data_IF_700463658871
#
_entry.id   IF_700463658871
#
_cell.length_a   1.000
_cell.length_b   1.000
_cell.length_c   1.000
_cell.angle_alpha   90.00
_cell.angle_beta   90.00
_cell.angle_gamma   90.00
#
_symmetry.space_group_name_H-M   'P 1'
#
loop_
_entity.id
_entity.type
_entity.pdbx_description
1 polymer ?
#
# COMPACT_ATOMS: atom_id res chain seq x y z
N UNK A 1 -4.41 6.00 0.03
CA UNK A 1 -4.89 4.92 0.86
C UNK A 1 -6.52 5.49 1.88
N UNK A 2 -7.07 4.29 2.00
CA UNK A 2 -8.47 5.04 2.70
C UNK A 2 -7.93 4.77 4.06
N UNK A 3 -8.53 5.91 5.09
CA UNK A 3 -8.46 6.08 6.40
C UNK A 3 -9.80 5.09 6.64
N UNK A 4 -9.69 4.45 7.40
CA UNK A 4 -10.90 3.16 7.98
C UNK A 4 -11.54 4.04 9.39
N UNK A 5 -10.71 5.08 10.34
CA UNK A 5 -11.46 5.51 11.34
C UNK A 5 -11.59 6.67 10.99
N UNK A 6 -11.46 7.71 10.23
CA UNK A 6 -11.99 8.85 9.72
C UNK A 6 -12.76 9.05 8.62
N UNK A 7 -12.99 7.72 7.90
CA UNK A 7 -13.68 7.69 6.65
C UNK A 7 -13.40 8.41 5.28
N UNK A 8 -12.00 8.66 5.22
CA UNK A 8 -11.59 9.92 4.60
C UNK A 8 -10.65 9.22 3.68
N UNK A 9 -10.39 9.24 2.23
CA UNK A 9 -9.04 9.46 2.08
C UNK A 9 -8.02 9.95 2.02
N UNK A 10 -6.95 9.63 1.96
CA UNK A 10 -5.66 10.03 2.20
C UNK A 10 -4.29 9.68 0.90
N UNK A 11 -3.89 11.11 0.66
CA UNK A 11 -2.49 10.61 0.16
C UNK A 11 -1.54 11.15 0.55
N UNK A 12 -0.26 10.44 1.11
CA UNK A 12 0.63 9.77 1.65
C UNK A 12 2.20 10.42 0.69
N UNK A 13 2.89 11.05 0.98
CA UNK A 13 4.05 12.03 0.22
C UNK A 13 5.20 11.53 0.54
N UNK A 14 6.35 11.22 0.44
CA UNK A 14 7.58 10.86 0.66
C UNK A 14 8.47 11.47 0.03
N UNK A 15 9.40 12.68 0.04
CA UNK A 15 10.19 13.47 -0.72
C UNK A 15 11.73 11.99 -0.68
N UNK A 16 11.92 12.07 -2.08
CA UNK A 16 13.05 11.18 -1.72
C UNK A 16 14.32 12.21 -2.07
N UNK A 17 14.60 13.52 -1.69
CA UNK A 17 15.28 14.46 -2.06
C UNK A 17 15.12 15.85 -1.13
N UNK A 18 15.97 16.69 -0.59
CA UNK A 18 16.02 17.44 -0.18
C UNK A 18 15.61 18.51 -1.17
N UNK A 19 14.76 19.81 -1.01
CA UNK A 19 14.82 21.09 -2.15
C UNK A 19 13.20 21.25 -1.80
N UNK A 20 12.69 22.36 -2.85
CA UNK A 20 11.34 22.66 -3.26
C UNK A 20 10.86 21.57 -4.11
N UNK A 21 9.74 20.84 -3.80
CA UNK A 21 8.49 19.53 -4.13
C UNK A 21 7.35 20.73 -4.56
N UNK A 22 6.85 20.42 -5.57
CA UNK A 22 5.11 20.66 -6.12
C UNK A 22 4.24 19.63 -5.79
N UNK A 23 3.13 19.30 -4.93
CA UNK A 23 2.45 18.26 -5.35
C UNK A 23 0.90 18.58 -5.55
N UNK A 24 0.56 18.47 -6.87
CA UNK A 24 -0.65 19.23 -7.48
C UNK A 24 -1.51 17.89 -7.36
N UNK A 25 -2.62 17.79 -6.36
CA UNK A 25 -3.72 16.79 -6.77
C UNK A 25 -5.08 17.39 -7.84
N UNK A 26 -4.95 16.46 -8.55
CA UNK A 26 -5.89 16.34 -9.82
C UNK A 26 -7.73 15.36 -9.46
N UNK A 27 -8.59 16.13 -9.60
CA UNK A 27 -9.91 15.23 -9.55
C UNK A 27 -10.69 15.47 -10.65
N UNK A 28 -11.41 14.35 -11.17
CA UNK A 28 -12.75 14.45 -11.75
C UNK A 28 -13.52 13.66 -10.99
N UNK A 29 -14.90 14.37 -11.64
CA UNK A 29 -16.30 13.53 -11.36
C UNK A 29 -16.34 12.38 -12.11
N UNK A 30 -16.87 10.98 -11.89
CA UNK A 30 -17.21 9.87 -12.16
C UNK A 30 -18.09 10.22 -13.42
N UNK A 31 -18.09 10.24 -14.83
CA UNK A 31 -18.62 10.61 -16.22
C UNK A 31 -18.26 11.92 -16.42
N UNK A 32 -17.15 12.79 -16.45
CA UNK A 32 -16.64 13.42 -16.92
C UNK A 32 -15.37 13.79 -17.60
N UNK A 33 -15.60 13.85 -18.90
CA UNK A 33 -14.13 14.17 -19.35
C UNK A 33 -13.18 15.69 -19.08
N UNK A 34 -12.04 14.90 -18.43
CA UNK A 34 -10.80 15.78 -18.22
C UNK A 34 -10.95 15.60 -16.53
N UNK A 35 -9.49 16.03 -16.04
CA UNK A 35 -9.64 16.14 -14.58
C UNK A 35 -8.94 18.17 -14.53
N UNK A 36 -9.80 18.38 -12.66
CA UNK A 36 -9.17 19.70 -13.02
C UNK A 36 -7.73 19.56 -11.69
N UNK A 37 -7.60 20.34 -11.56
CA UNK A 37 -6.38 20.52 -10.52
C UNK A 37 -7.40 21.06 -9.11
N UNK A 38 -7.33 20.42 -8.01
CA UNK A 38 -8.13 20.67 -6.65
C UNK A 38 -7.30 21.36 -5.85
N UNK A 39 -6.15 20.61 -5.73
CA UNK A 39 -5.41 21.27 -4.31
C UNK A 39 -3.85 21.43 -4.89
N UNK A 40 -2.94 22.27 -4.75
CA UNK A 40 -1.39 22.35 -5.07
C UNK A 40 -0.75 22.66 -3.80
N UNK A 41 0.00 21.99 -3.01
CA UNK A 41 0.90 21.87 -1.84
C UNK A 41 2.40 22.21 -2.49
N UNK A 42 3.07 22.91 -1.83
CA UNK A 42 4.55 23.56 -2.05
C UNK A 42 4.97 23.01 -0.92
N UNK A 43 6.08 22.22 -0.58
CA UNK A 43 7.21 21.18 -0.02
C UNK A 43 8.53 21.73 0.28
N UNK A 44 9.24 22.64 1.07
CA UNK A 44 10.03 22.74 0.91
C UNK A 44 11.29 22.12 2.15
N UNK A 45 12.18 20.96 1.93
CA UNK A 45 12.51 19.88 2.63
C UNK A 45 14.07 20.20 2.50
N UNK A 46 14.40 21.04 4.12
CA UNK A 46 15.66 21.44 4.11
C UNK A 46 16.58 20.02 4.65
N UNK A 47 15.91 19.27 4.67
CA UNK A 47 16.24 18.09 5.96
C UNK A 47 15.71 16.35 5.67
N UNK A 48 16.35 15.38 5.50
CA UNK A 48 15.69 14.29 5.11
C UNK A 48 16.04 13.68 5.69
N UNK A 49 15.23 12.44 7.06
CA UNK A 49 16.10 12.07 7.75
C UNK A 49 15.62 10.55 7.25
N UNK A 50 15.19 10.00 6.31
CA UNK A 50 15.74 9.08 5.39
C UNK A 50 15.30 8.91 3.92
N UNK A 51 15.15 8.60 2.92
CA UNK A 51 14.92 8.42 1.47
C UNK A 51 14.13 6.95 2.13
N UNK A 52 12.96 7.29 1.14
CA UNK A 52 11.46 6.21 1.87
C UNK A 52 10.83 6.27 0.08
N UNK A 53 10.73 5.07 -0.24
CA UNK A 53 9.54 4.56 -1.35
C UNK A 53 8.33 4.25 -0.49
N UNK A 54 6.95 4.34 -1.22
CA UNK A 54 5.97 3.70 -0.77
C UNK A 54 6.17 2.32 -1.64
N UNK A 55 4.95 1.42 -0.82
CA UNK A 55 4.86 0.30 -2.07
C UNK A 55 4.39 0.28 -2.86
N UNK A 56 4.64 -0.74 -3.89
CA UNK A 56 3.60 -0.30 -5.08
C UNK A 56 1.96 -0.83 -5.10
N UNK A 57 1.27 -0.29 -4.78
CA UNK A 57 -0.45 -0.58 -4.84
C UNK A 57 -1.54 -0.96 -5.94
N UNK A 58 -2.40 -2.24 -6.09
CA UNK A 58 -2.95 -2.36 -7.38
C UNK A 58 -3.93 -1.67 -7.17
N UNK A 59 -4.78 -1.40 -8.38
CA UNK A 59 -6.08 -0.63 -7.88
C UNK A 59 -7.37 -1.37 -7.64
N UNK A 60 -7.26 -2.87 -7.15
CA UNK A 60 -8.39 -3.50 -6.44
C UNK A 60 -7.44 -2.55 -4.77
N UNK A 61 -6.65 -2.61 -4.12
CA UNK A 61 -6.51 -1.86 -2.61
C UNK A 61 -7.05 -0.35 -2.89
N UNK A 62 -7.54 0.22 -3.88
CA UNK A 62 -8.05 1.19 -4.05
C UNK A 62 -9.42 0.98 -3.81
N UNK A 63 -9.94 0.18 -4.83
CA UNK A 63 -11.27 -0.21 -4.98
C UNK A 63 -11.80 -1.02 -3.95
N UNK A 64 -10.81 -1.52 -2.95
CA UNK A 64 -11.61 -2.11 -1.94
C UNK A 64 -11.60 -1.13 -0.42
N UNK A 65 -10.94 -0.08 -0.59
CA UNK A 65 -10.79 0.88 0.34
C UNK A 65 -9.99 0.42 1.86
N UNK A 66 -8.28 -0.17 1.08
CA UNK A 66 -7.35 -0.86 1.90
C UNK A 66 -6.68 0.08 2.39
N UNK A 67 -6.26 -0.13 3.65
CA UNK A 67 -5.19 1.09 4.27
C UNK A 67 -3.87 -0.06 4.74
N UNK A 68 -2.89 0.71 4.53
CA UNK A 68 -1.40 -0.06 4.86
C UNK A 68 -1.05 0.67 5.91
N UNK A 69 -0.91 0.07 7.19
CA UNK A 69 -0.51 0.34 8.78
C UNK A 69 0.94 0.16 8.97
N UNK A 70 1.45 -1.33 8.60
CA UNK A 70 2.93 -1.56 8.35
C UNK A 70 3.62 -2.20 7.25
N UNK A 71 4.31 -1.93 7.15
CA UNK A 71 5.30 -1.32 7.05
C UNK A 71 4.98 -0.61 5.86
N UNK A 72 5.02 0.82 6.03
CA UNK A 72 5.09 2.09 5.30
C UNK A 72 5.95 2.14 4.05
N UNK A 73 7.13 1.90 4.23
CA UNK A 73 8.11 1.66 3.97
C UNK A 73 8.23 0.38 2.79
N UNK A 74 8.60 0.90 1.16
CA UNK A 74 8.44 -0.08 0.10
C UNK A 74 9.41 -0.87 0.00
N UNK A 75 10.42 -0.65 0.59
CA UNK A 75 11.95 -1.05 0.60
C UNK A 75 11.87 -1.94 1.61
N UNK A 76 11.95 -3.39 1.76
CA UNK A 76 12.09 -4.49 2.51
C UNK A 76 14.11 -4.68 2.84
N UNK A 77 14.32 -4.56 3.88
CA UNK A 77 15.50 -5.78 3.99
C UNK A 77 15.50 -6.93 3.87
N UNK A 78 16.64 -7.50 2.89
CA UNK A 78 16.55 -9.49 2.94
C UNK A 78 16.84 -9.63 4.09
N UNK A 79 16.24 -11.12 4.48
CA UNK A 79 16.55 -11.62 5.54
C UNK A 79 15.90 -11.21 7.00
N UNK A 80 15.40 -10.26 6.84
CA UNK A 80 14.78 -9.40 7.92
C UNK A 80 13.12 -10.17 8.59
N UNK A 81 13.20 -9.96 9.42
CA UNK A 81 11.78 -10.23 9.94
C UNK A 81 10.98 -9.22 10.05
N UNK A 82 9.95 -9.16 9.41
CA UNK A 82 9.18 -7.82 9.13
C UNK A 82 7.29 -8.04 9.65
N UNK A 83 7.13 -7.26 10.65
CA UNK A 83 5.84 -6.78 10.63
C UNK A 83 4.71 -6.66 9.56
N UNK A 84 3.74 -7.18 9.25
CA UNK A 84 2.97 -6.77 8.10
C UNK A 84 1.18 -6.61 8.80
N UNK A 85 1.03 -5.15 8.65
CA UNK A 85 -0.36 -4.93 9.24
C UNK A 85 -0.92 -3.52 8.25
N UNK A 86 -2.14 -4.81 7.76
CA UNK A 86 -2.59 -3.96 6.61
C UNK A 86 -5.09 -4.27 7.08
N UNK A 87 -5.22 -3.49 6.86
CA UNK A 87 -6.44 -2.97 6.77
C UNK A 87 -6.93 -3.81 5.31
N UNK A 88 -8.05 -5.11 4.99
CA UNK A 88 -8.40 -5.25 3.52
C UNK A 88 -10.17 -5.79 4.19
N UNK A 89 -10.87 -4.45 3.80
CA UNK A 89 -12.72 -5.26 4.11
C UNK A 89 -12.86 -5.57 2.91
N UNK A 90 -13.97 -7.10 3.36
CA UNK A 90 -14.58 -8.00 2.68
C UNK A 90 -13.97 -8.93 2.19
N UNK A 91 -12.70 -9.17 1.95
CA UNK A 91 -12.10 -10.29 1.52
C UNK A 91 -12.11 -11.26 2.51
N UNK A 92 -12.86 -12.77 1.86
CA UNK A 92 -12.52 -13.92 2.39
C UNK A 92 -11.65 -14.43 2.38
N UNK A 93 -10.23 -14.27 2.06
CA UNK A 93 -9.00 -14.60 2.15
C UNK A 93 -7.80 -13.85 2.00
N UNK A 94 -6.78 -13.99 2.42
CA UNK A 94 -5.81 -12.82 2.21
C UNK A 94 -4.30 -13.52 2.45
N UNK A 95 -3.21 -13.69 1.11
CA UNK A 95 -2.38 -14.51 1.47
C UNK A 95 -1.15 -13.52 1.01
N UNK A 96 0.01 -14.06 1.54
CA UNK A 96 1.59 -12.87 1.37
C UNK A 96 2.33 -14.06 0.24
N UNK A 97 2.98 -13.27 -0.58
CA UNK A 97 3.76 -14.12 -1.35
C UNK A 97 5.34 -13.56 -1.11
N UNK A 98 6.13 -14.41 -0.57
CA UNK A 98 7.46 -14.16 -0.45
C UNK A 98 8.36 -14.40 -1.37
N UNK A 99 8.98 -13.81 -2.28
CA UNK A 99 9.14 -14.43 -3.82
C UNK A 99 8.47 -15.07 -4.56
N UNK A 100 8.86 -16.49 -5.00
CA UNK A 100 7.72 -17.56 -5.45
C UNK A 100 6.91 -18.00 -4.69
N UNK A 101 7.17 -18.30 -3.06
CA UNK A 101 6.18 -18.64 -2.49
C UNK A 101 4.99 -18.17 -1.75
N UNK A 102 3.89 -18.97 -1.89
CA UNK A 102 2.77 -18.62 -0.70
C UNK A 102 2.88 -19.26 0.21
N UNK A 103 3.21 -17.98 1.64
CA UNK A 103 3.06 -17.92 3.01
C UNK A 103 1.59 -18.24 3.19
N UNK A 104 0.95 -19.12 3.55
CA UNK A 104 -0.55 -19.50 4.09
C UNK A 104 -1.11 -18.33 5.16
N UNK A 105 -2.49 -18.77 4.72
CA UNK A 105 -3.78 -17.52 5.25
C UNK A 105 -3.49 -17.10 6.73
N UNK A 106 -2.51 -17.83 7.57
CA UNK A 106 -2.93 -16.99 8.86
C UNK A 106 -2.55 -15.79 9.11
N UNK A 107 -3.02 -14.96 9.90
CA UNK A 107 -2.65 -13.77 10.15
C UNK A 107 -3.99 -13.23 9.94
N UNK A 108 -4.70 -13.21 8.63
CA UNK A 108 -5.76 -12.72 8.39
C UNK A 108 -7.38 -12.63 9.38
N UNK A 109 -7.83 -11.71 10.06
CA UNK A 109 -8.91 -12.02 10.65
C UNK A 109 -9.66 -10.80 10.34
N UNK A 110 -10.99 -10.66 9.22
CA UNK A 110 -11.33 -9.88 8.52
C UNK A 110 -11.88 -8.93 9.41
N UNK A 111 -11.82 -7.11 9.04
CA UNK A 111 -10.87 -6.57 7.98
C UNK A 111 -9.31 -7.01 8.33
N UNK A 112 -8.64 -7.63 9.34
CA UNK A 112 -7.33 -7.06 9.54
C UNK A 112 -6.18 -8.14 8.82
N UNK A 113 -5.00 -8.07 8.00
CA UNK A 113 -4.26 -8.65 8.09
C UNK A 113 -3.38 -8.40 9.09
N UNK A 114 -2.79 -9.56 10.08
CA UNK A 114 -1.98 -9.05 10.70
C UNK A 114 -0.88 -10.34 11.54
N UNK A 115 0.78 -9.65 10.59
CA UNK A 115 1.71 -10.90 9.99
C UNK A 115 3.31 -10.88 10.07
N UNK A 116 3.93 -11.51 10.88
CA UNK A 116 5.19 -11.87 11.01
C UNK A 116 5.73 -12.16 9.62
N UNK A 117 6.82 -11.74 8.99
CA UNK A 117 7.43 -12.57 7.80
C UNK A 117 8.77 -12.64 7.91
N UNK A 118 9.42 -13.47 7.25
CA UNK A 118 10.71 -13.59 7.04
C UNK A 118 11.02 -12.76 5.18
N UNK A 119 11.58 -11.78 5.26
CA UNK A 119 11.97 -11.28 4.30
C UNK A 119 12.49 -12.20 2.97
N UNK A 120 12.01 -12.37 1.76
CA UNK A 120 13.19 -13.53 0.87
C UNK A 120 13.98 -12.15 0.09
N UNK A 121 14.01 -12.81 -1.73
CA UNK A 121 15.26 -11.74 -2.10
C UNK A 121 14.97 -11.03 -3.25
N UNK A 122 13.34 -11.46 -3.77
CA UNK A 122 13.29 -10.35 -4.64
C UNK A 122 12.34 -9.62 -4.32
N UNK A 123 11.09 -10.05 -4.01
CA UNK A 123 10.19 -8.94 -3.66
C UNK A 123 8.90 -9.52 -2.56
N UNK A 124 7.57 -8.90 -1.36
CA UNK A 124 6.73 -9.29 -1.38
C UNK A 124 5.33 -9.08 -1.72
N UNK A 125 4.54 -9.73 -1.82
CA UNK A 125 3.28 -9.31 -2.58
C UNK A 125 1.84 -9.84 -1.36
N UNK A 126 1.02 -8.74 -1.05
CA UNK A 126 0.30 -9.19 -0.36
C UNK A 126 -1.12 -9.46 -1.38
N UNK A 127 -1.80 -10.41 -1.38
CA UNK A 127 -3.15 -10.77 -1.91
C UNK A 127 -3.73 -10.86 -1.53
N UNK A 128 -5.81 -10.57 -2.06
CA UNK A 128 -6.83 -10.62 -1.35
C UNK A 128 -7.98 -11.63 -2.34
N UNK A 129 -8.71 -12.69 -1.79
CA UNK A 129 -9.74 -13.05 -2.49
C UNK A 129 -10.81 -12.71 -1.83
N UNK A 130 -12.07 -12.19 -2.75
CA UNK A 130 -13.40 -11.69 -2.65
C UNK A 130 -14.63 -12.61 -3.10
N UNK A 131 -15.90 -12.63 -2.65
CA UNK A 131 -16.43 -13.88 -3.19
C UNK A 131 -16.82 -14.12 -4.34
N UNK A 132 -17.25 -13.02 -4.91
CA UNK A 132 -17.11 -12.38 -6.67
C UNK A 132 -16.18 -12.84 -7.73
N UNK A 133 -14.91 -12.91 -6.75
CA UNK A 133 -14.30 -13.54 -8.16
C UNK A 133 -13.36 -15.05 -7.37
N UNK A 134 -12.98 -15.82 -8.70
CA UNK A 134 -12.39 -17.32 -7.94
C UNK A 134 -10.95 -17.56 -7.73
N UNK A 135 -10.32 -16.25 -7.98
CA UNK A 135 -8.41 -15.70 -7.64
C UNK A 135 -8.06 -14.84 -6.77
N UNK A 136 -6.85 -14.52 -6.57
CA UNK A 136 -6.32 -13.47 -5.62
C UNK A 136 -6.13 -12.49 -6.59
N UNK A 137 -6.46 -11.11 -6.03
CA UNK A 137 -6.19 -10.16 -6.73
C UNK A 137 -4.69 -9.39 -5.96
N UNK A 138 -3.90 -9.11 -6.61
CA UNK A 138 -2.62 -8.33 -5.93
C UNK A 138 -3.42 -7.07 -5.35
N UNK A 139 -2.62 -6.63 -3.83
CA UNK A 139 -3.68 -5.10 -2.92
C UNK A 139 -1.30 -4.50 -3.20
N UNK A 140 -0.71 -4.84 -2.64
CA UNK A 140 0.30 -4.35 -2.41
C UNK A 140 1.79 -5.15 -2.44
N UNK A 141 2.89 -4.23 -3.07
CA UNK A 141 3.85 -5.00 -3.54
C UNK A 141 5.31 -4.25 -3.29
N UNK A 142 6.51 -5.28 -2.67
CA UNK A 142 7.17 -4.35 -1.55
C UNK A 142 8.49 -4.92 -2.63
N UNK A 143 9.56 -4.30 -2.44
CA UNK A 143 10.98 -4.56 -3.71
C UNK A 143 11.86 -4.83 -2.01
N UNK A 144 12.75 -5.63 -2.60
CA UNK A 144 13.83 -6.49 -1.70
C UNK A 144 15.10 -5.75 -2.06
N UNK A 145 15.66 -4.70 -0.88
CA UNK A 145 17.09 -4.81 -1.25
C UNK A 145 18.14 -5.49 0.12
#
# INVERSE_FOLDING_TARGET
QFDNEKKLWQILFAPERTGRHEITVFASKTNEEGSSGVVRFDLDVTKLRRPMKFPMIYSTFQTAKCQLVTPIDGVLKKGAVVSIECVIPGAIDVNVRVDSKWIGSEGYRDPILQRQITVGSKEVGIYAKYEQKPGYDGLIKYTVE
#
